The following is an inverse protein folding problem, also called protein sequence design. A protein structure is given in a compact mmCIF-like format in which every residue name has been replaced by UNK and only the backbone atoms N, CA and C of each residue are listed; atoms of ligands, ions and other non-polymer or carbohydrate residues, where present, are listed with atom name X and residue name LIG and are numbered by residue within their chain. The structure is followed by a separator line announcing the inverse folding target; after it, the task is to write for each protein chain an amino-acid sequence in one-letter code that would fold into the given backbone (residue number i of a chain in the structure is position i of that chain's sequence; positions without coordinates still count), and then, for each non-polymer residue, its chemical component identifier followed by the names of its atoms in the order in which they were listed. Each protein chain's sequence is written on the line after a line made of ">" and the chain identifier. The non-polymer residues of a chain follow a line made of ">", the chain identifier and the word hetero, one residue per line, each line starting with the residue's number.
data_IF_807270820168
#
_entry.id   IF_807270820168
#
_cell.length_a   1.000
_cell.length_b   1.000
_cell.length_c   1.000
_cell.angle_alpha   90.00
_cell.angle_beta   90.00
_cell.angle_gamma   90.00
#
_symmetry.space_group_name_H-M   'P 1'
#
loop_
_entity.id
_entity.type
_entity.pdbx_description
1 polymer ?
#
# COMPACT_ATOMS: atom_id res chain seq x y z
N UNK A 1 11.84 -2.74 3.07
CA UNK A 1 10.98 -2.92 1.80
C UNK A 1 11.17 -3.78 1.18
N UNK A 2 12.26 -3.86 0.57
CA UNK A 2 12.70 -5.02 -0.51
C UNK A 2 12.65 -6.61 0.26
N UNK A 3 13.43 -6.44 1.33
CA UNK A 3 13.43 -7.73 2.27
C UNK A 3 11.75 -8.83 2.80
N UNK A 4 10.98 -7.69 2.74
CA UNK A 4 9.26 -7.94 3.04
C UNK A 4 8.69 -8.09 1.69
N UNK A 5 8.88 -7.51 0.25
CA UNK A 5 8.52 -7.95 -0.96
C UNK A 5 9.39 -9.52 -1.25
N UNK A 6 10.41 -9.64 -1.09
CA UNK A 6 10.84 -11.08 -1.05
C UNK A 6 9.96 -12.08 -0.14
N UNK A 7 9.92 -11.76 1.25
CA UNK A 7 8.99 -12.50 2.10
C UNK A 7 8.09 -12.91 1.43
N UNK A 8 7.18 -11.81 1.49
CA UNK A 8 5.59 -11.95 0.78
C UNK A 8 5.85 -12.89 -0.76
N UNK A 9 6.27 -12.58 -1.49
CA UNK A 9 6.73 -13.14 -2.85
C UNK A 9 6.88 -14.82 -2.42
N UNK A 10 7.48 -15.17 -1.74
CA UNK A 10 7.53 -16.46 -0.60
C UNK A 10 6.73 -17.27 -0.24
N UNK A 11 5.95 -16.51 0.46
CA UNK A 11 4.33 -16.84 1.16
C UNK A 11 3.86 -17.25 -0.06
N UNK A 12 3.67 -16.35 -1.35
CA UNK A 12 2.66 -16.47 -2.88
C UNK A 12 2.56 -18.10 -3.07
N UNK A 13 4.33 -18.10 -3.16
CA UNK A 13 4.72 -19.60 -3.57
C UNK A 13 4.81 -20.77 -2.74
N UNK A 14 4.51 -20.48 -1.55
CA UNK A 14 4.34 -21.52 -0.59
C UNK A 14 2.95 -22.02 -0.34
N UNK A 15 2.14 -21.25 -0.81
CA UNK A 15 0.58 -20.96 -0.81
C UNK A 15 -0.31 -22.03 -1.53
N UNK A 16 0.83 -21.74 -2.85
CA UNK A 16 0.10 -22.32 -4.26
C UNK A 16 0.74 -24.29 -3.91
N UNK A 17 1.58 -24.24 -2.68
CA UNK A 17 2.56 -25.78 -2.32
C UNK A 17 1.18 -26.21 -1.72
N UNK A 18 0.81 -25.63 -0.37
CA UNK A 18 0.11 -26.02 0.35
C UNK A 18 -1.72 -26.70 -0.07
N UNK A 19 -1.42 -27.73 0.76
CA UNK A 19 -2.19 -28.58 0.61
C UNK A 19 -3.83 -29.37 1.91
N UNK A 20 -3.01 -28.74 3.29
CA UNK A 20 -4.25 -28.90 4.30
C UNK A 20 -4.60 -27.06 4.76
N UNK A 21 -5.62 -27.44 5.41
CA UNK A 21 -6.10 -26.16 5.64
C UNK A 21 -5.56 -25.38 7.04
N UNK A 22 -4.77 -25.98 8.11
CA UNK A 22 -3.91 -25.49 8.87
C UNK A 22 -2.55 -24.73 8.20
N UNK A 23 -1.79 -25.68 6.99
CA UNK A 23 -0.71 -24.94 6.72
C UNK A 23 -0.89 -23.87 6.02
N UNK A 24 -2.42 -23.49 5.27
CA UNK A 24 -2.97 -22.34 4.81
C UNK A 24 -3.22 -21.30 5.10
N UNK A 25 -3.84 -21.80 7.07
CA UNK A 25 -3.68 -20.56 7.48
C UNK A 25 -2.38 -20.18 8.74
N UNK A 26 -1.50 -20.57 8.79
CA UNK A 26 -0.37 -20.35 8.78
C UNK A 26 0.49 -19.67 7.80
N UNK A 27 0.19 -20.43 6.24
CA UNK A 27 0.85 -19.13 5.76
C UNK A 27 -0.09 -17.69 5.48
N UNK A 28 -1.15 -18.25 5.76
CA UNK A 28 -1.81 -16.11 6.09
C UNK A 28 -1.85 -15.77 6.94
N UNK A 29 -1.40 -16.08 8.31
CA UNK A 29 -0.49 -15.29 9.42
C UNK A 29 0.77 -14.72 8.82
N UNK A 30 1.89 -15.44 8.22
CA UNK A 30 3.31 -15.29 7.99
C UNK A 30 2.74 -14.29 6.87
N UNK A 31 2.12 -14.35 5.66
CA UNK A 31 1.72 -13.46 4.57
C UNK A 31 1.48 -11.95 5.48
N UNK A 32 0.83 -11.62 5.99
CA UNK A 32 0.22 -10.30 6.60
C UNK A 32 0.86 -10.08 7.60
N UNK A 33 2.19 -10.84 8.34
CA UNK A 33 3.52 -10.64 9.21
C UNK A 33 4.36 -9.46 8.39
N UNK A 34 4.31 -10.52 6.77
CA UNK A 34 5.25 -9.78 5.84
C UNK A 34 4.60 -8.43 5.21
N UNK A 35 3.26 -8.76 4.82
CA UNK A 35 2.93 -7.06 4.74
C UNK A 35 2.79 -6.11 6.13
N UNK A 36 2.69 -6.16 6.82
CA UNK A 36 2.64 -5.43 7.90
C UNK A 36 3.70 -4.01 7.75
N UNK A 37 4.88 -4.00 7.51
CA UNK A 37 5.92 -3.27 7.49
C UNK A 37 5.82 -2.66 5.97
N UNK A 38 5.39 -2.98 5.16
CA UNK A 38 4.85 -2.44 4.01
C UNK A 38 4.45 -1.02 3.65
N UNK A 39 3.31 -0.94 4.56
CA UNK A 39 2.53 0.75 4.37
C UNK A 39 3.84 1.83 5.18
N UNK A 40 3.82 1.53 6.32
CA UNK A 40 5.10 2.68 6.61
C UNK A 40 6.29 2.82 6.38
N UNK A 41 6.84 1.94 5.83
CA UNK A 41 8.17 1.51 5.00
C UNK A 41 7.95 2.94 3.95
N UNK A 42 6.64 2.82 3.30
CA UNK A 42 6.65 3.59 1.90
C UNK A 42 6.64 4.92 2.12
N UNK A 43 5.55 5.30 3.99
CA UNK A 43 5.58 6.52 4.34
C UNK A 43 6.73 6.90 4.55
N UNK A 44 7.46 6.14 5.52
CA UNK A 44 8.56 6.66 5.90
C UNK A 44 10.00 7.43 4.40
N UNK A 45 9.79 6.48 3.80
CA UNK A 45 10.82 6.82 2.18
C UNK A 45 10.23 7.69 1.59
N UNK A 46 8.73 8.42 1.79
CA UNK A 46 8.21 9.24 1.41
C UNK A 46 8.81 10.65 1.80
N UNK A 47 8.81 10.34 3.54
CA UNK A 47 9.07 11.69 4.48
C UNK A 47 10.33 12.20 4.64
N UNK A 48 11.31 10.89 3.75
CA UNK A 48 12.61 11.84 3.67
C UNK A 48 13.36 12.48 2.26
N UNK A 49 12.29 12.24 1.53
CA UNK A 49 12.68 12.63 0.17
C UNK A 49 11.87 13.54 -0.72
N UNK A 50 10.32 14.48 0.41
CA UNK A 50 9.91 15.17 -0.04
C UNK A 50 9.43 15.49 1.32
N UNK A 51 9.12 17.01 1.11
CA UNK A 51 8.55 18.10 2.31
C UNK A 51 7.21 18.00 3.03
N UNK A 52 6.53 18.79 3.70
CA UNK A 52 5.26 18.35 4.46
C UNK A 52 4.21 19.29 3.29
N UNK A 53 4.47 19.76 2.57
CA UNK A 53 3.49 20.72 1.37
C UNK A 53 3.38 19.75 0.16
N UNK A 54 4.46 19.08 0.19
CA UNK A 54 4.63 18.29 -1.15
C UNK A 54 3.56 16.71 -0.70
N UNK A 55 4.07 16.24 0.42
CA UNK A 55 4.17 14.58 0.97
C UNK A 55 2.74 14.52 0.51
N UNK A 56 1.64 15.12 1.07
CA UNK A 56 0.26 14.61 0.98
C UNK A 56 -0.12 14.28 -0.13
N UNK A 57 0.00 15.27 -1.59
CA UNK A 57 -0.08 14.83 -2.82
C UNK A 57 0.55 13.80 -3.26
N UNK A 58 1.81 13.43 -2.83
CA UNK A 58 2.37 12.07 -3.78
C UNK A 58 1.69 10.85 -2.58
N UNK A 59 1.08 11.19 -1.29
CA UNK A 59 0.51 10.06 -0.47
C UNK A 59 -0.86 9.86 -1.31
N UNK A 60 -1.57 10.57 -1.98
CA UNK A 60 -2.59 11.37 -2.77
C UNK A 60 -2.54 9.84 -3.63
N UNK A 61 -1.49 10.54 -4.51
CA UNK A 61 -1.28 9.38 -5.50
C UNK A 61 -1.15 7.89 -5.13
N UNK A 62 -0.24 7.71 -4.19
CA UNK A 62 -0.07 6.50 -3.67
C UNK A 62 -1.33 5.49 -3.31
N UNK A 63 -2.46 6.06 -2.91
CA UNK A 63 -3.65 5.57 -2.41
C UNK A 63 -4.79 5.54 -3.61
N UNK A 64 -4.60 6.25 -4.73
CA UNK A 64 -5.31 6.19 -6.04
C UNK A 64 -4.62 4.98 -6.53
N UNK A 65 -3.80 4.89 -6.55
CA UNK A 65 -2.56 3.76 -7.33
C UNK A 65 -3.52 2.50 -6.73
N UNK A 66 -3.26 1.90 -5.05
CA UNK A 66 -3.91 1.53 -4.60
C UNK A 66 -5.21 0.80 -4.83
N UNK A 67 -6.59 1.69 -5.09
CA UNK A 67 -7.51 1.73 -5.11
C UNK A 67 -8.24 1.18 -6.74
N UNK A 68 -7.19 1.94 -7.53
CA UNK A 68 -6.84 1.56 -8.80
C UNK A 68 -6.46 -0.18 -9.11
N UNK A 69 -5.33 -0.46 -7.89
CA UNK A 69 -4.86 -2.26 -8.23
C UNK A 69 -6.03 -3.14 -7.87
N UNK A 70 -6.81 -2.74 -6.61
CA UNK A 70 -8.01 -3.01 -6.33
C UNK A 70 -8.75 -3.82 -7.00
N UNK A 71 -8.97 -2.48 -8.64
CA UNK A 71 -9.85 -2.84 -9.52
C UNK A 71 -9.34 -3.88 -10.76
N UNK A 72 -8.48 -3.72 -10.63
CA UNK A 72 -7.42 -4.52 -11.52
C UNK A 72 -6.91 -6.34 -11.01
N UNK A 73 -7.55 -6.10 -10.00
CA UNK A 73 -6.91 -7.17 -9.28
C UNK A 73 -8.29 -8.50 -9.63
N UNK A 74 -9.43 -7.64 -9.31
CA UNK A 74 -10.67 -8.59 -9.63
C UNK A 74 -10.81 -8.80 -11.37
N UNK A 75 -10.48 -7.87 -12.38
CA UNK A 75 -10.21 -8.67 -13.64
C UNK A 75 -9.53 -9.82 -13.55
N UNK A 76 -8.20 -9.46 -13.21
CA UNK A 76 -7.33 -11.15 -13.22
C UNK A 76 -7.32 -12.00 -12.64
N UNK A 77 -8.23 -11.78 -12.11
CA UNK A 77 -9.36 -13.20 -11.19
C UNK A 77 -9.79 -13.40 -12.26
N UNK A 78 -10.72 -12.95 -12.77
CA UNK A 78 -11.85 -13.38 -13.66
C UNK A 78 -11.46 -13.70 -14.84
N UNK A 79 -10.20 -12.84 -15.53
CA UNK A 79 -9.38 -13.70 -16.27
C UNK A 79 -8.87 -15.03 -16.47
N UNK A 80 -8.20 -15.04 -15.45
CA UNK A 80 -7.11 -16.69 -14.63
C UNK A 80 -8.09 -17.33 -14.72
N UNK A 81 -9.52 -17.31 -13.83
CA UNK A 81 -10.56 -18.07 -13.68
C UNK A 81 -11.33 -18.96 -15.13
N UNK A 82 -11.11 -17.83 -16.27
CA UNK A 82 -11.85 -18.14 -17.64
C UNK A 82 -10.70 -19.11 -18.89
N UNK A 83 -9.30 -18.75 -18.44
CA UNK A 83 -8.24 -19.26 -19.18
C UNK A 83 -7.80 -19.96 -18.63
N UNK A 84 -7.68 -20.17 -17.57
CA UNK A 84 -6.08 -21.22 -16.85
C UNK A 84 -7.07 -22.20 -15.87
N UNK A 85 -8.03 -22.16 -15.55
CA UNK A 85 -8.89 -23.25 -15.42
C UNK A 85 -8.41 -24.54 -15.74
N UNK A 86 -8.10 -25.70 -14.76
CA UNK A 86 -7.47 -26.95 -15.11
C UNK A 86 -6.85 -27.35 -15.85
N UNK A 87 -6.13 -26.10 -16.53
CA UNK A 87 -4.47 -25.82 -17.22
C UNK A 87 -3.63 -26.27 -16.40
N UNK A 88 -2.70 -27.30 -16.62
CA UNK A 88 -2.11 -28.22 -16.44
C UNK A 88 -2.60 -29.28 -14.91
N UNK A 89 -3.76 -29.37 -14.76
CA UNK A 89 -4.26 -30.19 -13.89
C UNK A 89 -3.77 -29.18 -12.33
N UNK A 90 -3.79 -27.77 -12.40
CA UNK A 90 -3.60 -27.05 -11.14
C UNK A 90 -4.55 -26.13 -11.13
N UNK A 91 -5.46 -25.45 -9.89
CA UNK A 91 -6.92 -24.97 -10.01
C UNK A 91 -6.76 -23.72 -10.36
N UNK A 92 -7.62 -22.85 -10.66
CA UNK A 92 -7.27 -21.39 -10.90
C UNK A 92 -6.88 -20.46 -9.59
N UNK A 93 -7.51 -20.92 -8.60
CA UNK A 93 -6.85 -19.69 -7.45
C UNK A 93 -5.31 -20.27 -7.42
N UNK A 94 -4.64 -21.34 -7.71
CA UNK A 94 -3.49 -21.38 -7.49
C UNK A 94 -1.78 -20.62 -8.63
N UNK A 95 -2.91 -20.49 -9.76
CA UNK A 95 -2.53 -19.58 -11.02
C UNK A 95 -2.08 -17.96 -10.31
N UNK A 96 -3.43 -17.95 -9.94
CA UNK A 96 -3.33 -16.30 -9.66
C UNK A 96 -2.21 -16.17 -8.32
N UNK A 97 -1.70 -17.09 -7.33
CA UNK A 97 -1.02 -16.80 -6.75
C UNK A 97 0.62 -16.84 -7.19
N UNK A 98 0.86 -17.97 -8.12
CA UNK A 98 1.68 -17.83 -8.95
C UNK A 98 2.41 -16.66 -10.06
N UNK A 99 1.57 -15.77 -10.31
CA UNK A 99 1.56 -14.75 -11.26
C UNK A 99 1.72 -13.96 -10.20
N UNK A 100 0.89 -13.42 -9.13
CA UNK A 100 1.35 -12.78 -8.12
C UNK A 100 2.48 -12.33 -7.54
N UNK A 101 3.30 -13.37 -7.35
CA UNK A 101 4.09 -14.27 -6.87
C UNK A 101 5.55 -14.05 -7.34
N UNK A 102 5.49 -14.29 -8.80
CA UNK A 102 6.51 -13.74 -9.48
C UNK A 102 6.48 -12.45 -10.14
N UNK A 103 5.71 -11.89 -10.39
CA UNK A 103 5.93 -10.48 -10.40
C UNK A 103 5.94 -9.54 -9.18
N UNK A 104 5.84 -9.92 -7.87
CA UNK A 104 6.03 -9.21 -7.00
C UNK A 104 7.50 -9.24 -6.84
N UNK A 105 8.29 -11.03 -7.13
CA UNK A 105 9.76 -10.82 -6.87
C UNK A 105 10.41 -10.04 -7.83
N UNK A 106 9.92 -9.99 -9.51
CA UNK A 106 10.32 -9.27 -10.38
C UNK A 106 10.66 -7.84 -9.91
N UNK A 107 9.40 -7.06 -9.61
CA UNK A 107 9.40 -6.24 -8.59
C UNK A 107 10.50 -5.71 -7.31
N UNK A 108 10.45 -6.53 -7.07
CA UNK A 108 11.73 -6.40 -5.37
C UNK A 108 13.00 -6.87 -5.90
N UNK A 109 12.98 -7.29 -7.47
CA UNK A 109 14.41 -7.10 -7.86
C UNK A 109 15.11 -5.87 -8.79
N UNK A 110 13.87 -5.63 -8.85
CA UNK A 110 13.94 -3.43 -9.98
C UNK A 110 14.19 -2.91 -8.93
N UNK A 111 13.55 -3.28 -7.53
CA UNK A 111 13.78 -2.28 -6.42
C UNK A 111 14.84 -2.36 -5.72
N UNK A 112 15.59 -3.39 -5.88
CA UNK A 112 17.51 -3.52 -5.30
C UNK A 112 17.93 -2.32 -6.23
N UNK A 113 17.99 -2.54 -7.49
CA UNK A 113 18.69 -1.31 -8.43
C UNK A 113 18.02 0.11 -8.27
N UNK A 114 16.53 0.05 -8.27
CA UNK A 114 16.47 1.69 -8.08
C UNK A 114 16.14 2.38 -7.13
N UNK A 115 15.99 1.47 -5.72
CA UNK A 115 15.79 2.58 -4.45
C UNK A 115 16.76 2.75 -3.58
N UNK A 116 17.11 3.70 -3.41
CA UNK A 116 18.16 3.98 -2.36
C UNK A 116 17.93 4.32 -1.19
N UNK A 117 18.60 3.83 0.02
CA UNK A 117 18.05 3.79 1.09
C UNK A 117 18.66 5.26 1.67
N UNK A 118 19.48 6.31 1.16
CA UNK A 118 19.02 7.53 1.69
C UNK A 118 19.28 8.49 0.10
N UNK A 119 18.84 9.79 0.41
CA UNK A 119 19.23 10.96 -0.46
C UNK A 119 21.07 10.98 -0.58
N UNK A 120 21.04 11.19 0.38
CA UNK A 120 22.76 10.77 0.23
C UNK A 120 23.34 9.85 -0.32
N UNK A 121 22.72 8.36 -0.67
CA UNK A 121 23.27 7.62 -1.23
C UNK A 121 22.76 7.44 -2.72
N UNK A 122 21.59 7.96 -3.41
CA UNK A 122 20.72 7.95 -3.95
C UNK A 122 21.76 7.89 -5.65
N UNK A 123 21.86 7.24 -6.50
CA UNK A 123 22.88 6.86 -7.26
C UNK A 123 23.05 7.75 -8.57
N UNK A 124 21.32 8.32 -9.15
CA UNK A 124 20.53 9.34 -10.01
C UNK A 124 20.91 10.37 -9.85
N UNK A 125 21.46 11.32 -8.52
CA UNK A 125 21.01 12.48 -8.43
C UNK A 125 22.43 13.41 -8.70
N UNK A 126 22.65 14.49 -9.48
CA UNK A 126 23.90 14.90 -9.26
C UNK A 126 24.38 15.65 -8.06
N UNK A 127 25.59 16.10 -7.61
CA UNK A 127 25.63 15.93 -6.26
C UNK A 127 25.17 17.58 -5.50
N UNK A 128 25.14 18.18 -6.40
CA UNK A 128 24.66 19.60 -6.08
C UNK A 128 23.07 19.68 -5.97
N UNK A 129 22.20 18.81 -6.21
CA UNK A 129 20.95 19.43 -6.05
C UNK A 129 20.55 18.03 -4.84
N UNK A 130 21.42 17.15 -4.46
CA UNK A 130 21.42 16.54 -3.05
C UNK A 130 21.32 17.19 -2.16
N UNK A 131 22.34 18.37 -2.01
CA UNK A 131 22.84 18.80 -0.86
C UNK A 131 21.59 20.14 -0.65
N UNK A 132 21.19 20.36 -1.94
CA UNK A 132 19.83 21.13 -1.64
C UNK A 132 18.40 20.59 -1.17
N UNK A 133 18.20 19.23 -1.66
CA UNK A 133 17.26 18.49 -1.16
C UNK A 133 17.34 18.19 0.85
N UNK A 134 18.71 17.98 1.22
CA UNK A 134 19.12 17.84 2.26
C UNK A 134 18.88 19.22 3.25
N UNK A 135 19.31 19.95 3.16
CA UNK A 135 19.23 21.33 3.20
C UNK A 135 17.52 21.83 3.60
N UNK A 136 16.64 21.44 2.25
CA UNK A 136 15.03 21.78 2.61
C UNK A 136 14.55 20.77 3.56
N UNK A 137 14.58 19.30 3.76
CA UNK A 137 13.89 18.35 4.67
C UNK A 137 14.67 18.74 6.17
N UNK A 138 15.87 19.00 6.42
CA UNK A 138 16.73 19.24 7.57
C UNK A 138 15.93 20.46 7.85
N UNK A 139 15.91 21.83 7.29
CA UNK A 139 15.09 23.26 7.47
C UNK A 139 13.61 22.69 8.05
N UNK A 140 12.66 21.72 7.63
CA UNK A 140 11.25 21.14 8.00
C UNK A 140 11.36 20.47 8.82
N UNK A 141 12.24 19.94 9.78
CA UNK A 141 12.91 18.66 10.53
C UNK A 141 13.42 19.58 11.71
N UNK A 142 14.10 21.12 11.28
CA UNK A 142 14.68 21.44 13.01
C UNK A 142 13.06 22.38 13.94
N UNK A 143 12.37 21.85 13.63
CA UNK A 143 11.04 22.10 14.41
C UNK A 143 11.26 21.22 15.45
N UNK A 144 11.58 19.67 15.10
CA UNK A 144 11.89 18.19 15.55
C UNK A 144 13.12 18.29 16.41
N UNK A 145 13.45 18.24 18.07
CA UNK A 145 14.81 18.44 18.66
C UNK A 145 15.46 17.75 18.42
N UNK A 146 16.94 17.62 18.33
CA UNK A 146 17.55 16.40 18.17
C UNK A 146 17.10 15.12 18.57
N UNK A 147 17.14 14.28 17.79
CA UNK A 147 16.66 12.92 17.78
C UNK A 147 17.50 12.23 19.59
N UNK A 148 16.97 12.17 19.99
CA UNK A 148 17.53 11.06 21.57
C UNK A 148 18.31 9.63 21.36
N UNK A 149 17.82 9.23 19.99
CA UNK A 149 18.09 7.71 19.68
C UNK A 149 16.71 6.94 19.71
N UNK A 150 16.88 5.97 18.92
CA UNK A 150 15.11 5.79 18.20
C UNK A 150 14.50 4.99 18.87
N UNK A 151 15.38 4.22 20.44
CA UNK A 151 14.47 4.00 21.55
C UNK A 151 13.82 5.00 22.17
N UNK A 152 14.12 5.89 22.44
CA UNK A 152 14.01 7.53 22.64
C UNK A 152 12.42 8.09 22.19
N UNK A 153 12.70 8.20 20.99
CA UNK A 153 11.88 8.50 19.78
C UNK A 153 10.38 7.03 19.86
N UNK A 154 10.56 6.39 20.01
CA UNK A 154 10.26 5.09 20.03
C UNK A 154 8.83 5.12 21.21
N UNK A 155 9.66 5.80 22.23
CA UNK A 155 8.77 5.68 23.68
C UNK A 155 8.28 7.24 23.97
N UNK A 156 8.83 8.11 23.04
CA UNK A 156 7.95 9.49 23.13
C UNK A 156 6.92 9.47 22.26
N UNK A 157 6.56 8.72 20.98
CA UNK A 157 5.89 8.47 20.24
C UNK A 157 4.66 7.81 20.93
N UNK A 158 4.82 6.43 21.52
CA UNK A 158 3.60 6.54 22.55
C UNK A 158 3.16 6.96 23.63
N UNK A 159 4.27 7.86 23.83
CA UNK A 159 3.14 9.10 24.63
C UNK A 159 2.63 10.16 24.09
N UNK A 160 2.59 10.30 23.26
CA UNK A 160 1.44 11.33 22.91
C UNK A 160 0.28 10.75 22.24
N UNK A 161 -0.70 11.29 23.17
CA UNK A 161 -2.65 10.98 23.26
C UNK A 161 -2.88 11.06 21.70
N UNK A 162 -2.09 11.62 20.98
CA UNK A 162 -3.33 11.92 19.15
C UNK A 162 -2.57 10.85 18.30
N UNK A 163 -1.25 10.36 18.44
CA UNK A 163 -1.31 9.23 17.97
C UNK A 163 -2.34 7.79 18.29
N UNK A 164 -3.20 7.50 19.21
CA UNK A 164 -4.50 6.75 18.90
C UNK A 164 -5.54 7.51 18.96
N UNK A 165 -5.71 8.27 18.71
CA UNK A 165 -6.88 9.22 18.18
C UNK A 165 -6.31 8.82 16.95
N UNK A 166 -5.38 9.30 16.20
CA UNK A 166 -4.93 8.98 14.57
C UNK A 166 -5.22 7.42 14.02
N UNK A 167 -4.69 6.63 15.56
CA UNK A 167 -4.89 5.04 14.99
C UNK A 167 -6.45 4.79 15.20
N UNK A 168 -7.61 5.31 15.64
CA UNK A 168 -8.74 5.06 15.63
C UNK A 168 -9.51 5.43 14.93
N UNK A 169 -9.03 6.59 14.37
CA UNK A 169 -9.64 7.27 12.68
C UNK A 169 -9.38 6.05 11.73
N UNK A 170 -8.23 5.66 11.58
CA UNK A 170 -7.62 5.01 10.54
C UNK A 170 -8.21 3.30 10.98
N UNK A 171 -8.61 3.19 11.86
CA UNK A 171 -9.16 1.79 12.43
C UNK A 171 -10.85 1.78 11.61
N UNK A 172 -11.79 3.38 12.41
CA UNK A 172 -12.64 3.41 11.70
C UNK A 172 -12.95 3.32 10.43
N UNK A 173 -11.43 4.24 9.61
CA UNK A 173 -11.92 3.80 8.30
C UNK A 173 -11.51 2.63 7.55
N UNK A 174 -10.73 1.93 7.86
CA UNK A 174 -10.20 0.56 7.95
C UNK A 174 -11.93 -0.25 7.66
N UNK A 175 -12.48 -0.29 8.90
CA UNK A 175 -13.62 -1.22 8.79
C UNK A 175 -15.04 -0.38 8.29
N UNK A 176 -14.88 1.30 7.79
CA UNK A 176 -16.01 1.06 6.43
C UNK A 176 -14.83 0.67 5.44
N UNK A 177 -14.20 0.53 4.96
CA UNK A 177 -13.63 -0.44 3.54
C UNK A 177 -14.20 -1.59 3.87
N UNK A 178 -14.53 -2.47 4.93
CA UNK A 178 -15.07 -3.90 4.66
C UNK A 178 -16.38 -4.29 4.46
N UNK A 179 -17.11 -3.55 4.07
CA UNK A 179 -18.47 -3.01 3.19
C UNK A 179 -18.13 -3.28 1.43
N UNK A 180 -16.75 -3.19 1.42
CA UNK A 180 -16.68 -3.37 -0.30
C UNK A 180 -16.20 -5.09 -0.75
N UNK A 181 -16.06 -5.98 0.61
CA UNK A 181 -15.63 -7.01 0.62
C UNK A 181 -16.88 -8.62 0.64
N UNK A 182 -18.11 -7.53 0.64
CA UNK A 182 -19.30 -8.08 0.95
C UNK A 182 -20.21 -7.95 -0.85
N UNK A 183 -19.34 -6.71 -1.88
CA UNK A 183 -19.88 -6.12 -2.71
C UNK A 183 -19.96 -7.74 -3.51
N UNK A 184 -19.03 -8.27 -4.02
CA UNK A 184 -18.66 -9.38 -5.01
C UNK A 184 -20.07 -10.34 -4.52
N UNK A 185 -20.62 -10.85 -3.06
CA UNK A 185 -21.42 -11.48 -2.71
C UNK A 185 -22.77 -11.11 -3.06
N UNK A 186 -23.15 -9.76 -2.56
CA UNK A 186 -24.33 -9.48 -2.88
C UNK A 186 -24.71 -9.50 -4.46
N UNK A 187 -23.68 -9.02 -5.26
CA UNK A 187 -23.99 -8.96 -6.72
C UNK A 187 -24.06 -10.62 -7.35
N UNK A 188 -23.28 -11.49 -6.69
CA UNK A 188 -23.58 -12.85 -6.42
C UNK A 188 -25.29 -13.40 -6.89
N UNK A 189 -25.65 -12.84 -5.55
CA UNK A 189 -27.39 -12.97 -5.50
C UNK A 189 -27.98 -12.99 -6.57
N UNK A 190 -27.48 -11.67 -7.46
CA UNK A 190 -28.66 -11.60 -8.91
C UNK A 190 -28.19 -12.90 -9.42
N UNK A 191 -28.05 -13.88 -9.25
CA UNK A 191 -28.15 -14.99 -10.98
C UNK A 191 -26.59 -14.82 -11.86
N UNK A 192 -26.34 -14.03 -11.48
CA UNK A 192 -24.95 -13.72 -12.78
C UNK A 192 -24.06 -14.54 -12.67
N UNK A 193 -23.50 -15.12 -13.46
CA UNK A 193 -22.78 -15.88 -13.82
C UNK A 193 -21.08 -15.03 -13.03
N UNK A 194 -20.27 -16.03 -12.32
CA UNK A 194 -19.31 -15.57 -11.47
C UNK A 194 -18.56 -14.52 -12.18
N UNK A 195 -18.44 -15.14 -13.60
CA UNK A 195 -17.76 -14.00 -14.50
C UNK A 195 -18.23 -12.87 -14.87
N UNK A 196 -19.55 -12.54 -14.74
CA UNK A 196 -19.72 -11.41 -15.34
C UNK A 196 -20.13 -10.70 -13.58
N UNK A 197 -20.44 -11.37 -12.52
CA UNK A 197 -20.16 -10.74 -11.26
C UNK A 197 -19.09 -9.84 -11.48
N UNK A 198 -17.59 -10.76 -11.33
CA UNK A 198 -16.54 -9.76 -11.10
C UNK A 198 -16.17 -9.04 -12.02
N UNK A 199 -16.94 -9.03 -13.48
CA UNK A 199 -16.88 -7.10 -14.51
C UNK A 199 -17.22 -6.46 -13.65
N UNK A 200 -19.06 -7.15 -12.96
CA UNK A 200 -19.69 -5.68 -13.16
C UNK A 200 -19.16 -5.36 -11.97
N UNK A 201 -18.41 -5.72 -10.96
CA UNK A 201 -17.98 -4.68 -9.81
C UNK A 201 -16.57 -4.25 -10.30
N UNK A 202 -16.05 -4.30 -11.45
CA UNK A 202 -14.95 -3.29 -11.54
C UNK A 202 -14.92 -1.68 -12.29
N UNK A 203 -15.98 -1.96 -12.55
CA UNK A 203 -16.81 -0.21 -13.14
C UNK A 203 -16.58 0.83 -11.90
N UNK A 204 -17.50 0.23 -10.42
CA UNK A 204 -17.68 1.11 -9.78
C UNK A 204 -16.13 1.65 -9.03
N UNK A 205 -15.17 0.45 -8.87
CA UNK A 205 -14.17 1.07 -8.44
C UNK A 205 -13.66 1.43 -9.06
N UNK A 206 -13.08 1.68 -10.81
CA UNK A 206 -12.45 2.28 -11.47
C UNK A 206 -13.56 4.00 -11.55
N UNK A 207 -14.71 4.28 -11.57
CA UNK A 207 -15.39 5.28 -10.95
C UNK A 207 -14.67 5.81 -9.42
N UNK A 208 -14.59 5.06 -8.57
CA UNK A 208 -14.04 5.42 -7.40
C UNK A 208 -12.72 5.54 -7.31
N UNK A 209 -12.03 5.57 -8.18
CA UNK A 209 -10.39 6.03 -8.48
C UNK A 209 -10.57 6.97 -8.93
N UNK A 210 -11.08 7.15 -10.03
CA UNK A 210 -11.07 8.48 -10.82
C UNK A 210 -11.77 9.88 -9.76
N UNK A 211 -13.06 9.28 -9.24
CA UNK A 211 -13.33 10.47 -8.39
C UNK A 211 -13.42 10.66 -6.85
N UNK A 212 -12.06 10.05 -6.50
CA UNK A 212 -11.05 10.14 -5.42
C UNK A 212 -10.42 11.05 -5.44
N UNK A 213 -9.25 10.72 -6.60
CA UNK A 213 -8.27 11.70 -6.77
C UNK A 213 -8.56 13.52 -7.06
N UNK A 214 -9.98 13.24 -7.88
CA UNK A 214 -10.58 14.83 -7.86
C UNK A 214 -11.32 15.40 -6.46
N UNK A 215 -11.88 14.71 -5.86
CA UNK A 215 -12.38 15.16 -4.38
C UNK A 215 -10.22 15.87 -3.37
N UNK A 216 -9.53 15.32 -3.54
CA UNK A 216 -9.08 15.18 -2.70
C UNK A 216 -7.93 16.82 -3.52
N UNK A 217 -7.65 16.49 -5.03
CA UNK A 217 -7.36 17.79 -5.54
C UNK A 217 -8.32 19.02 -5.31
N UNK A 218 -9.75 18.56 -5.22
CA UNK A 218 -10.47 19.97 -4.78
C UNK A 218 -10.33 20.30 -3.22
N UNK A 219 -10.32 19.62 -2.44
CA UNK A 219 -9.43 19.88 -0.94
C UNK A 219 -8.81 20.48 -0.53
N UNK A 220 -7.65 19.88 -1.30
CA UNK A 220 -6.36 20.86 -1.06
C UNK A 220 -6.20 22.19 -1.77
N UNK A 221 -7.02 22.16 -3.03
CA UNK A 221 -7.56 23.53 -3.32
C UNK A 221 -8.42 24.38 -2.48
N UNK A 222 -9.30 24.06 -1.56
CA UNK A 222 -10.02 24.37 -0.82
C UNK A 222 -9.44 24.91 0.64
N UNK A 223 -8.30 24.24 1.13
CA UNK A 223 -7.89 24.45 2.62
C UNK A 223 -8.59 24.08 3.34
N UNK A 224 -9.36 23.02 3.21
CA UNK A 224 -10.20 22.60 4.23
C UNK A 224 -9.54 21.60 5.55
N UNK A 225 -8.25 21.96 5.74
CA UNK A 225 -7.48 21.22 7.16
C UNK A 225 -8.27 22.23 8.49
N UNK A 226 -9.16 21.35 9.06
CA UNK A 226 -9.84 22.36 9.60
C UNK A 226 -9.13 21.87 11.28
N UNK A 227 -8.05 21.08 10.74
CA UNK A 227 -7.01 21.47 12.50
C UNK A 227 -5.69 22.28 12.01
N UNK A 228 -5.80 23.30 12.77
CA UNK A 228 -4.32 24.22 12.48
C UNK A 228 -3.89 23.68 13.88
N UNK A 229 -2.83 22.77 13.23
CA UNK A 229 -1.78 21.97 14.11
C UNK A 229 -1.01 23.30 15.18
N UNK A 230 -0.69 23.52 15.82
CA UNK A 230 0.34 25.19 16.27
C UNK A 230 1.34 24.68 15.92
N UNK A 231 2.00 24.25 14.91
CA UNK A 231 3.16 23.40 14.57
C UNK A 231 4.06 24.01 13.60
N UNK A 232 2.95 24.51 12.39
CA UNK A 232 3.23 25.16 11.15
C UNK A 232 4.16 26.48 11.20
N UNK A 233 5.10 26.76 11.89
CA UNK A 233 5.54 28.28 11.92
C UNK A 233 6.91 27.60 11.05
#
# INVERSE_FOLDING_TARGET
>A
MVACMILLATCFACTTLAKNYTSLLLLQFFLGVAEAPFHPSALYLLSIFYTRKEIAARLAILYITNIMSTAFSGLIVAVTFSTLDCVHGIQGWKWLFIIEGVVTFGVAIICLEVLPDQPLTTRWLPGTERTMAEDRTDCDTMGLGQSKGVLAGFKQAFSDPRLYIFALIQDFHLSGCGFNNFFPTVVGILGFDRKITLVITCPPFIFAAITGPLMDLSSGKLNERTWPSPEAC
#
